data_IF_744741284934
#
_entry.id   IF_744741284934
#
_cell.length_a   1.000
_cell.length_b   1.000
_cell.length_c   1.000
_cell.angle_alpha   90.00
_cell.angle_beta   90.00
_cell.angle_gamma   90.00
#
_symmetry.space_group_name_H-M   'P 1'
#
loop_
_entity.id
_entity.type
_entity.pdbx_description
1 polymer ?
#
# COMPACT_ATOMS: atom_id res chain seq x y z
N UNK A 1 -6.75 -5.73 -13.13
CA UNK A 1 -7.60 -7.15 -12.60
C UNK A 1 -8.87 -5.96 -12.03
N UNK A 2 -9.87 -7.98 -11.48
CA UNK A 2 -10.70 -7.21 -11.12
C UNK A 2 -10.58 -7.86 -9.63
N UNK A 3 -11.24 -7.35 -8.58
CA UNK A 3 -11.32 -7.69 -7.11
C UNK A 3 -10.73 -8.75 -6.48
N UNK A 4 -11.63 -9.81 -6.92
CA UNK A 4 -11.29 -11.25 -6.42
C UNK A 4 -9.40 -11.79 -7.05
N UNK A 5 -9.31 -11.67 -8.21
CA UNK A 5 -7.92 -11.82 -8.79
C UNK A 5 -6.88 -11.14 -8.06
N UNK A 6 -7.22 -10.06 -7.63
CA UNK A 6 -6.36 -9.23 -7.19
C UNK A 6 -5.97 -9.60 -5.27
N UNK A 7 -7.42 -9.98 -4.71
CA UNK A 7 -7.50 -11.07 -3.88
C UNK A 7 -6.58 -12.03 -3.41
N UNK A 8 -7.15 -13.12 -4.73
CA UNK A 8 -6.09 -14.43 -5.10
C UNK A 8 -4.91 -14.55 -4.54
N UNK A 9 -4.41 -13.42 -5.34
CA UNK A 9 -2.55 -13.15 -5.45
C UNK A 9 -2.43 -12.44 -3.93
N UNK A 10 -2.52 -11.28 -3.84
CA UNK A 10 -2.38 -11.39 -1.79
C UNK A 10 -2.28 -12.27 -1.28
N UNK A 11 -3.61 -12.62 -1.15
CA UNK A 11 -3.68 -13.67 -0.14
C UNK A 11 -2.24 -14.67 -0.08
N UNK A 12 -1.93 -15.17 -1.37
CA UNK A 12 -0.38 -15.93 -1.65
C UNK A 12 0.67 -15.43 -1.35
N UNK A 13 0.65 -13.95 -1.54
CA UNK A 13 1.70 -13.15 -1.33
C UNK A 13 2.47 -12.69 -0.42
N UNK A 14 1.03 -12.24 0.37
CA UNK A 14 1.34 -10.94 1.56
C UNK A 14 2.16 -11.84 2.54
N UNK A 15 1.52 -13.35 3.19
CA UNK A 15 2.45 -14.11 3.88
C UNK A 15 3.86 -14.41 3.75
N UNK A 16 4.18 -14.11 2.31
CA UNK A 16 6.24 -14.30 2.18
C UNK A 16 6.60 -13.25 2.07
N UNK A 17 6.02 -12.29 2.32
CA UNK A 17 6.51 -10.84 2.36
C UNK A 17 6.17 -10.35 4.08
N UNK A 18 5.59 -11.01 4.89
CA UNK A 18 5.68 -11.14 6.42
C UNK A 18 6.21 -11.67 6.57
N UNK A 19 7.03 -12.91 6.10
CA UNK A 19 8.10 -13.94 6.80
C UNK A 19 9.34 -13.16 6.14
N UNK A 20 9.49 -12.62 4.88
CA UNK A 20 10.65 -11.98 4.66
C UNK A 20 11.26 -10.92 5.26
N UNK A 21 10.32 -9.96 5.45
CA UNK A 21 10.79 -8.65 6.21
C UNK A 21 10.46 -8.82 7.59
N UNK A 22 9.40 -9.39 8.20
CA UNK A 22 9.34 -9.73 9.70
C UNK A 22 8.10 -8.70 9.98
N UNK A 23 8.30 -8.14 11.14
CA UNK A 23 7.62 -7.72 11.99
C UNK A 23 8.57 -5.85 12.23
N UNK A 24 7.01 -5.47 12.55
CA UNK A 24 7.25 -3.93 12.85
C UNK A 24 7.50 -3.60 14.44
N UNK A 25 8.67 -2.89 14.78
CA UNK A 25 8.57 -2.52 16.17
C UNK A 25 7.78 -1.41 16.57
N UNK A 26 7.28 -0.94 15.75
CA UNK A 26 6.13 0.23 15.95
C UNK A 26 4.67 -0.43 16.25
N UNK A 27 3.99 -1.55 15.84
CA UNK A 27 2.85 -2.11 15.69
C UNK A 27 2.79 -3.49 16.34
N UNK A 28 1.56 -3.92 17.41
CA UNK A 28 1.63 -5.43 17.84
C UNK A 28 1.41 -6.45 16.53
N UNK A 29 1.01 -6.32 15.78
CA UNK A 29 0.95 -7.36 14.64
C UNK A 29 1.22 -6.69 12.89
N UNK A 30 1.15 -7.40 12.00
CA UNK A 30 1.28 -7.28 10.59
C UNK A 30 0.17 -6.51 10.34
N UNK A 31 0.42 -5.67 9.07
CA UNK A 31 -0.47 -4.57 9.01
C UNK A 31 -1.97 -5.58 8.00
N UNK A 32 -3.19 -5.22 8.24
CA UNK A 32 -4.29 -5.76 7.47
C UNK A 32 -3.75 -5.13 6.07
N UNK A 33 -4.85 -6.23 5.26
CA UNK A 33 -5.05 -5.68 3.77
C UNK A 33 -6.97 -5.25 3.66
N UNK A 34 -6.72 -4.25 2.92
CA UNK A 34 -8.11 -3.47 2.83
C UNK A 34 -8.32 -3.52 1.53
N UNK A 35 -9.17 -4.22 -0.04
CA UNK A 35 -9.42 -3.80 -1.34
C UNK A 35 -10.43 -2.63 -1.33
N UNK A 36 -10.27 -1.65 -2.20
CA UNK A 36 -11.10 -0.30 -2.04
C UNK A 36 -11.03 -0.23 -3.59
N UNK A 37 -11.87 0.40 -4.59
CA UNK A 37 -11.91 1.00 -5.89
C UNK A 37 -11.18 1.47 -5.59
N UNK A 38 -11.50 3.34 -4.99
CA UNK A 38 -10.44 4.39 -4.81
C UNK A 38 -10.69 5.13 -3.18
N UNK A 39 -9.86 6.49 -3.57
CA UNK A 39 -10.02 7.28 -2.06
C UNK A 39 -11.23 7.40 -1.66
N UNK A 40 -12.19 8.17 -2.52
CA UNK A 40 -13.06 8.46 -2.28
C UNK A 40 -13.84 7.33 -2.00
N UNK A 41 -14.56 6.14 -1.83
CA UNK A 41 -15.08 5.24 -1.96
C UNK A 41 -14.59 5.15 -0.36
N UNK A 42 -12.94 4.82 -0.08
CA UNK A 42 -12.72 4.35 1.72
C UNK A 42 -12.94 5.55 2.30
N UNK A 43 -12.86 7.09 1.76
CA UNK A 43 -13.23 7.69 3.02
C UNK A 43 -14.94 8.47 3.46
N UNK A 44 -15.97 8.34 2.25
CA UNK A 44 -17.28 8.62 2.99
C UNK A 44 -18.02 7.44 2.96
N UNK A 45 -17.47 5.80 2.55
CA UNK A 45 -17.80 4.97 2.85
C UNK A 45 -19.39 4.76 2.05
N UNK A 46 -19.98 5.65 1.15
CA UNK A 46 -21.23 5.67 0.52
C UNK A 46 -21.19 4.73 -1.15
N UNK A 47 -22.19 3.78 -0.64
CA UNK A 47 -22.32 2.94 -2.11
C UNK A 47 -22.68 3.43 -3.40
N UNK A 48 -22.20 3.37 -4.61
CA UNK A 48 -21.44 3.96 -5.69
C UNK A 48 -22.26 3.87 -6.35
N UNK A 49 -22.56 5.01 -7.86
CA UNK A 49 -22.59 5.21 -9.12
C UNK A 49 -21.95 5.46 -9.82
N UNK A 50 -22.09 4.11 -10.74
CA UNK A 50 -20.96 4.07 -11.62
C UNK A 50 -20.31 4.34 -12.66
N UNK A 51 -20.95 5.91 -12.55
CA UNK A 51 -20.75 6.74 -13.64
C UNK A 51 -19.52 8.07 -13.23
N UNK A 52 -19.79 8.11 -11.88
CA UNK A 52 -18.55 8.68 -11.03
C UNK A 52 -17.30 8.21 -11.54
N UNK A 53 -16.73 7.22 -11.30
CA UNK A 53 -15.79 6.54 -11.21
C UNK A 53 -14.80 6.42 -12.74
N UNK A 54 -15.23 6.62 -13.59
CA UNK A 54 -14.54 7.18 -14.78
C UNK A 54 -13.75 8.01 -14.87
N UNK A 55 -14.13 9.33 -14.08
CA UNK A 55 -13.82 10.44 -14.10
C UNK A 55 -12.79 10.68 -12.80
N UNK A 56 -13.32 10.13 -11.85
CA UNK A 56 -12.48 10.78 -10.70
C UNK A 56 -11.03 9.87 -10.85
N UNK A 57 -9.92 10.09 -10.36
CA UNK A 57 -8.38 9.46 -10.48
C UNK A 57 -8.41 8.65 -9.64
N UNK A 58 -8.01 7.77 -9.51
CA UNK A 58 -7.44 6.97 -8.76
C UNK A 58 -5.84 6.87 -8.21
N UNK A 59 -5.52 8.22 -7.28
CA UNK A 59 -4.36 8.40 -6.61
C UNK A 59 -4.54 8.54 -5.26
N UNK A 60 -3.69 7.55 -4.14
CA UNK A 60 -2.64 6.61 -4.69
C UNK A 60 -3.18 5.40 -5.28
N UNK A 61 -2.29 4.16 -6.12
CA UNK A 61 -2.29 3.11 -5.99
C UNK A 61 -2.59 2.32 -4.86
N UNK A 62 -2.01 2.60 -3.94
CA UNK A 62 -2.14 1.96 -2.60
C UNK A 62 -1.40 3.01 -1.68
N UNK A 63 -1.74 2.36 0.01
CA UNK A 63 -1.41 3.54 0.69
C UNK A 63 -0.90 2.57 2.60
N UNK A 64 -0.60 2.95 3.12
CA UNK A 64 -0.55 2.62 4.59
C UNK A 64 -1.33 3.01 5.31
N UNK A 65 -2.42 3.30 5.57
CA UNK A 65 -2.93 4.05 6.95
C UNK A 65 -2.40 3.33 8.59
N UNK A 66 -1.81 4.24 8.67
CA UNK A 66 -0.54 3.98 10.26
C UNK A 66 -1.69 4.09 11.75
N UNK A 67 -2.70 4.48 11.53
CA UNK A 67 -4.06 4.43 12.43
C UNK A 67 -4.06 3.29 12.55
N UNK A 68 -4.71 2.53 11.55
CA UNK A 68 -5.33 1.07 11.65
C UNK A 68 -4.52 0.34 11.33
N UNK A 69 -3.26 0.76 10.83
CA UNK A 69 -2.30 -0.75 10.64
C UNK A 69 -2.95 -1.35 9.61
N UNK A 70 -3.38 -0.53 8.55
CA UNK A 70 -3.95 -1.40 7.58
C UNK A 70 -3.16 -0.82 6.17
N UNK A 71 -2.75 -1.96 4.79
CA UNK A 71 -2.54 -1.44 3.83
C UNK A 71 -3.77 -1.42 2.93
N UNK A 72 -4.06 -0.27 2.21
CA UNK A 72 -5.35 -0.08 1.34
C UNK A 72 -4.61 -0.51 0.34
N UNK A 73 -5.02 -1.20 -0.37
CA UNK A 73 -4.98 -1.61 -1.98
C UNK A 73 -6.24 -0.71 -3.05
N UNK A 74 -6.18 -0.01 -3.77
CA UNK A 74 -6.65 0.63 -4.94
C UNK A 74 -6.96 -0.62 -6.45
N UNK A 75 -7.63 -1.62 -6.38
CA UNK A 75 -7.71 -2.30 -6.78
C UNK A 75 -7.94 -2.26 -8.31
N UNK A 76 -8.41 -1.20 -8.52
CA UNK A 76 -8.66 -0.58 -10.42
C UNK A 76 -6.94 -0.37 -11.18
N UNK A 77 -5.97 0.01 -10.23
CA UNK A 77 -4.58 0.08 -10.30
C UNK A 77 -3.90 -1.44 -10.47
N UNK A 78 -4.24 -2.13 -9.94
CA UNK A 78 -3.75 -3.41 -10.12
C UNK A 78 -4.27 -3.90 -11.25
N UNK A 79 -3.02 -4.02 -11.98
CA UNK A 79 -3.54 -4.09 -13.95
C UNK A 79 -2.05 -5.48 -13.62
N UNK A 80 -1.11 -6.10 -13.12
CA UNK A 80 -0.51 -7.04 -12.77
C UNK A 80 -0.10 -7.31 -11.77
N UNK A 81 -0.02 -8.90 -11.43
CA UNK A 81 0.90 -9.44 -10.29
C UNK A 81 1.65 -8.53 -10.10
N UNK A 82 3.13 -8.01 -10.54
CA UNK A 82 4.27 -7.03 -10.02
C UNK A 82 3.62 -6.10 -9.89
N UNK A 83 2.34 -5.21 -10.36
CA UNK A 83 1.80 -3.95 -9.91
C UNK A 83 1.98 -4.69 -7.99
N UNK A 84 0.39 -5.44 -8.03
CA UNK A 84 0.10 -5.89 -6.80
C UNK A 84 1.55 -6.05 -5.86
N UNK A 85 2.57 -6.92 -6.29
CA UNK A 85 3.38 -7.24 -5.51
C UNK A 85 4.51 -5.86 -4.82
N UNK A 86 4.91 -4.79 -6.09
CA UNK A 86 5.57 -4.10 -5.41
C UNK A 86 4.50 -2.65 -4.63
N UNK A 87 3.31 -2.83 -5.08
CA UNK A 87 2.76 -2.06 -3.75
C UNK A 87 2.87 -2.38 -2.43
N UNK A 88 2.54 -3.64 -2.45
CA UNK A 88 2.76 -4.47 -1.13
C UNK A 88 3.94 -4.56 -0.56
N UNK A 89 4.86 -4.36 -1.23
CA UNK A 89 6.58 -4.40 -0.53
C UNK A 89 6.50 -2.85 0.38
N UNK A 90 5.90 -1.75 -1.00
CA UNK A 90 6.21 -0.37 -0.56
C UNK A 90 5.60 -0.09 0.42
N UNK A 91 4.09 -0.24 0.68
CA UNK A 91 3.00 -0.14 2.12
C UNK A 91 3.74 -1.17 2.80
N UNK A 92 4.24 -2.11 2.69
CA UNK A 92 4.69 -3.21 3.87
C UNK A 92 6.01 -2.11 4.49
N UNK A 93 7.15 -1.71 4.01
CA UNK A 93 7.65 -0.68 3.97
C UNK A 93 7.37 0.57 5.13
N UNK A 94 6.42 1.19 4.62
CA UNK A 94 5.92 2.37 5.50
C UNK A 94 5.32 1.44 7.09
N UNK A 95 5.37 0.35 6.88
CA UNK A 95 4.59 -0.25 8.50
C UNK A 95 5.93 -0.58 9.30
N UNK A 96 7.15 -0.83 8.63
CA UNK A 96 7.95 -1.37 9.58
C UNK A 96 8.89 0.48 9.84
N UNK A 97 9.05 1.46 9.04
CA UNK A 97 9.45 2.89 8.94
C UNK A 97 8.84 3.44 10.38
N UNK A 98 9.59 4.36 11.10
CA UNK A 98 9.18 4.67 12.14
C UNK A 98 7.80 5.78 11.80
N UNK A 99 6.82 6.60 13.02
CA UNK A 99 5.86 6.97 12.47
C UNK A 99 6.47 8.45 13.11
N UNK A 100 7.22 8.78 13.78
CA UNK A 100 8.05 9.63 14.42
C UNK A 100 9.03 10.68 13.72
N UNK A 101 9.98 9.59 12.51
CA UNK A 101 11.03 10.15 11.84
C UNK A 101 9.88 10.57 10.06
N UNK A 102 9.14 9.83 9.81
CA UNK A 102 8.25 10.06 8.41
C UNK A 102 8.08 11.69 8.67
N UNK A 103 7.14 11.57 10.11
CA UNK A 103 6.44 13.10 10.40
C UNK A 103 7.58 14.23 10.12
N UNK A 104 8.92 13.64 11.24
CA UNK A 104 10.37 14.69 11.06
C UNK A 104 10.74 15.14 9.45
N UNK A 105 10.72 13.77 8.56
CA UNK A 105 11.41 14.44 7.24
C UNK A 105 10.66 15.90 6.22
N UNK A 106 9.24 15.51 6.54
CA UNK A 106 8.30 16.32 6.24
C UNK A 106 7.97 17.47 6.56
N UNK A 107 8.71 17.85 7.87
CA UNK A 107 9.11 19.28 8.82
C UNK A 107 10.48 19.29 8.60
N UNK A 108 11.28 18.63 7.79
CA UNK A 108 12.51 19.29 7.28
C UNK A 108 12.90 19.60 5.76
N UNK A 109 11.07 19.63 5.22
CA UNK A 109 10.73 20.10 3.94
C UNK A 109 11.33 18.87 2.79
N UNK A 110 11.32 18.07 3.16
CA UNK A 110 11.34 16.82 2.48
C UNK A 110 9.74 16.80 2.15
N UNK A 111 9.49 16.25 0.58
CA UNK A 111 8.58 16.11 -0.07
C UNK A 111 8.34 14.30 -0.45
N UNK A 112 7.08 14.39 -1.33
CA UNK A 112 6.99 12.77 -1.83
C UNK A 112 8.16 12.05 -2.57
N UNK A 113 8.93 12.72 -3.31
CA UNK A 113 10.17 12.52 -4.02
C UNK A 113 11.09 12.32 -3.64
N UNK A 114 11.70 13.09 -2.62
CA UNK A 114 12.71 13.57 -1.94
C UNK A 114 13.02 12.46 -0.45
N UNK A 115 11.92 12.31 -0.27
CA UNK A 115 11.61 11.66 1.21
C UNK A 115 12.27 10.68 1.67
N UNK A 116 12.96 10.39 2.33
CA UNK A 116 14.51 9.49 2.76
C UNK A 116 13.34 7.88 2.90
N UNK A 117 11.88 7.48 3.13
CA UNK A 117 11.60 6.57 3.39
C UNK A 117 10.53 5.79 1.83
N UNK A 118 9.99 7.04 1.39
CA UNK A 118 9.60 7.13 0.09
C UNK A 118 10.42 6.47 -1.00
N UNK A 119 11.89 6.94 -0.95
CA UNK A 119 12.93 6.63 -1.57
C UNK A 119 13.66 5.03 -1.04
N UNK A 120 13.84 4.33 -0.07
CA UNK A 120 13.81 3.27 0.59
C UNK A 120 12.73 2.01 0.08
N UNK A 121 11.17 2.74 0.35
CA UNK A 121 10.21 1.61 -0.10
C UNK A 121 10.03 1.67 -1.61
N UNK A 122 10.44 2.86 -2.38
CA UNK A 122 10.73 2.24 -4.57
C UNK A 122 11.70 1.49 -4.56
N UNK A 123 13.28 1.80 -3.24
CA UNK A 123 13.81 1.02 -3.71
C UNK A 123 13.71 -0.67 -3.86
N UNK A 124 13.01 -0.97 -2.40
CA UNK A 124 12.77 -2.34 -1.68
C UNK A 124 11.65 -3.49 -2.83
N UNK A 125 11.22 -2.42 -3.94
CA UNK A 125 9.74 -2.86 -4.50
C UNK A 125 10.76 -3.27 -5.35
N UNK A 126 11.66 -3.44 -5.73
CA UNK A 126 12.78 -4.58 -6.76
C UNK A 126 13.09 -5.40 -6.78
N UNK A 127 12.88 -5.96 -4.81
CA UNK A 127 12.48 -7.31 -4.53
C UNK A 127 11.47 -7.84 -4.90
N UNK A 128 10.51 -7.91 -5.71
CA UNK A 128 9.11 -8.12 -6.37
C UNK A 128 9.53 -9.73 -6.67
N UNK A 129 10.15 -10.09 -7.62
CA UNK A 129 10.92 -10.99 -8.05
C UNK A 129 10.80 -12.26 -7.41
N UNK A 130 11.65 -11.95 -6.13
CA UNK A 130 11.40 -12.85 -5.16
C UNK A 130 10.00 -13.57 -4.07
N UNK A 131 9.27 -12.54 -4.66
CA UNK A 131 8.11 -13.46 -4.17
C UNK A 131 6.50 -13.89 -5.50
N UNK A 132 7.11 -13.83 -6.94
CA UNK A 132 6.58 -14.28 -7.61
C UNK A 132 6.13 -15.46 -7.27
#
# INVERSE_FOLDING_TARGET
MNKDSVQNIISKIYPRIEKYYGYSKYHECTPYIELHHNIYVRITGDDYDQDILSETECNPDAEYDRNDNTIVIYWPKMIDTETIIKSLIHEYQHYLQSPSWFKRYYNMGYDYDNHPYEIKAKEEEKNWILFK
#
